data_IF_251811989377
#
_entry.id   IF_251811989377
#
_cell.length_a   1.000
_cell.length_b   1.000
_cell.length_c   1.000
_cell.angle_alpha   90.00
_cell.angle_beta   90.00
_cell.angle_gamma   90.00
#
_symmetry.space_group_name_H-M   'P 1'
#
loop_
_entity.id
_entity.type
_entity.pdbx_description
1 polymer ?
#
# COMPACT_ATOMS: atom_id res chain seq x y z
N UNK A 1 1.38 -2.55 13.37
CA UNK A 1 0.66 -0.88 13.47
C UNK A 1 -0.83 -1.36 12.82
N UNK A 2 -1.56 -0.65 14.25
CA UNK A 2 -3.14 -0.32 14.26
C UNK A 2 -3.61 0.43 13.34
N UNK A 3 -4.41 0.31 13.05
CA UNK A 3 -5.34 1.32 12.17
C UNK A 3 -5.62 2.88 12.41
N UNK A 4 -6.00 2.40 14.07
CA UNK A 4 -5.42 3.57 14.76
C UNK A 4 -4.37 4.92 14.94
N UNK A 5 -3.34 3.62 15.12
CA UNK A 5 -1.92 4.35 14.97
C UNK A 5 -1.75 5.20 13.45
N UNK A 6 -1.96 4.37 12.19
CA UNK A 6 -1.39 4.80 11.25
C UNK A 6 -2.39 5.98 10.88
N UNK A 7 -3.79 6.40 11.20
CA UNK A 7 -4.66 7.06 10.83
C UNK A 7 -4.76 8.50 11.71
N UNK A 8 -4.57 8.24 13.10
CA UNK A 8 -4.39 8.92 13.93
C UNK A 8 -3.45 10.64 13.36
N UNK A 9 -2.90 10.60 12.57
CA UNK A 9 -2.14 11.65 12.31
C UNK A 9 -2.93 12.40 11.15
N UNK A 10 -3.64 11.98 10.25
CA UNK A 10 -4.65 12.31 9.06
C UNK A 10 -5.83 12.68 10.11
N UNK A 11 -6.58 12.16 11.07
CA UNK A 11 -7.65 12.53 11.62
C UNK A 11 -7.68 13.76 12.29
N UNK A 12 -6.46 14.29 13.10
CA UNK A 12 -6.24 15.11 13.36
C UNK A 12 -6.36 16.51 12.32
N UNK A 13 -6.56 16.22 11.31
CA UNK A 13 -6.84 17.39 10.36
C UNK A 13 -8.30 17.68 9.77
N UNK A 14 -9.00 16.64 10.72
CA UNK A 14 -10.59 16.57 10.01
C UNK A 14 -11.24 17.64 10.24
N UNK A 15 -11.18 18.78 11.70
CA UNK A 15 -11.36 19.94 11.92
C UNK A 15 -11.64 20.78 10.06
N UNK A 16 -10.12 21.09 9.82
CA UNK A 16 -9.44 21.99 8.84
C UNK A 16 -9.95 21.18 7.30
N UNK A 17 -10.01 20.20 6.98
CA UNK A 17 -10.91 19.42 6.25
C UNK A 17 -12.44 20.09 5.99
N UNK A 18 -12.90 19.70 6.96
CA UNK A 18 -14.43 19.83 7.49
C UNK A 18 -14.53 21.62 6.68
N UNK A 19 -13.91 22.74 7.26
CA UNK A 19 -13.50 23.82 7.02
C UNK A 19 -13.37 24.47 5.78
N UNK A 20 -12.48 23.92 4.45
CA UNK A 20 -12.24 23.93 3.67
C UNK A 20 -13.13 23.83 2.64
N UNK A 21 -13.87 22.42 3.14
CA UNK A 21 -14.81 21.86 2.36
C UNK A 21 -16.24 22.61 1.92
N UNK A 22 -16.29 22.89 2.84
CA UNK A 22 -17.43 24.42 3.58
C UNK A 22 -17.32 25.45 2.85
N UNK A 23 -16.77 25.80 2.37
CA UNK A 23 -15.92 27.21 1.42
C UNK A 23 -15.72 26.21 -0.02
N UNK A 24 -16.36 25.07 -0.07
CA UNK A 24 -15.88 24.41 -1.91
C UNK A 24 -14.36 24.57 -1.91
N UNK A 25 -13.25 24.40 -1.27
CA UNK A 25 -12.11 24.48 -1.52
C UNK A 25 -11.61 23.18 -0.84
N UNK A 26 -10.75 22.39 -2.02
CA UNK A 26 -9.77 21.15 -1.95
C UNK A 26 -9.13 21.07 -0.88
N UNK A 27 -8.96 20.10 -0.01
CA UNK A 27 -8.21 20.30 1.44
C UNK A 27 -6.75 19.57 0.29
N UNK A 28 -5.50 19.82 0.72
CA UNK A 28 -4.30 19.08 0.32
C UNK A 28 -3.15 18.90 1.15
N UNK A 29 -2.94 17.75 1.26
CA UNK A 29 -1.56 17.19 2.70
C UNK A 29 -0.37 17.75 1.62
N UNK A 30 0.18 18.88 1.91
CA UNK A 30 1.37 19.48 1.36
C UNK A 30 2.79 18.95 1.91
N UNK A 31 3.04 18.23 2.75
CA UNK A 31 3.92 17.62 3.18
C UNK A 31 3.46 16.66 4.32
N UNK A 32 3.81 15.31 3.97
CA UNK A 32 3.94 14.37 5.15
C UNK A 32 4.99 13.03 5.08
N UNK A 33 5.35 12.23 6.13
CA UNK A 33 6.14 11.15 5.76
C UNK A 33 5.62 10.27 7.23
N UNK A 34 6.14 9.03 7.20
CA UNK A 34 6.02 7.56 8.43
C UNK A 34 6.74 8.63 9.97
N UNK A 35 7.82 9.24 9.58
CA UNK A 35 8.08 9.93 10.70
C UNK A 35 9.07 11.33 10.29
N UNK A 36 8.97 12.23 11.44
CA UNK A 36 9.43 14.03 11.53
C UNK A 36 11.25 13.29 11.10
N UNK A 37 11.61 14.49 11.36
CA UNK A 37 13.56 14.73 11.30
C UNK A 37 13.58 13.26 9.75
N UNK A 38 13.12 13.63 8.92
CA UNK A 38 13.93 12.65 7.93
C UNK A 38 13.41 11.31 8.00
N UNK A 39 13.03 10.97 9.02
CA UNK A 39 12.38 9.43 9.31
C UNK A 39 13.05 8.45 10.49
N UNK A 40 12.94 7.67 10.53
CA UNK A 40 13.12 6.83 12.04
C UNK A 40 14.48 5.48 11.29
N UNK A 41 15.70 5.43 11.37
CA UNK A 41 16.45 4.09 11.08
C UNK A 41 15.74 3.04 11.48
N UNK A 42 15.24 2.22 10.32
CA UNK A 42 14.96 0.57 11.51
C UNK A 42 12.82 0.55 11.15
N UNK A 43 12.56 1.61 10.83
CA UNK A 43 11.13 1.86 10.95
C UNK A 43 10.83 2.66 9.58
N UNK A 44 11.21 3.59 9.40
CA UNK A 44 10.44 4.77 8.21
C UNK A 44 11.29 4.09 6.63
N UNK A 45 12.32 3.32 6.93
CA UNK A 45 13.66 2.63 5.37
C UNK A 45 12.95 1.20 5.19
N UNK A 46 11.98 0.77 5.76
CA UNK A 46 11.90 -0.88 5.54
C UNK A 46 10.64 -0.87 5.42
N UNK A 47 9.99 -2.14 4.90
CA UNK A 47 9.09 -2.82 4.31
C UNK A 47 7.65 -2.33 4.92
N UNK A 48 8.15 -2.54 5.96
CA UNK A 48 6.73 -2.24 6.94
C UNK A 48 6.08 -0.77 6.24
N UNK A 49 7.04 0.07 6.49
CA UNK A 49 6.70 1.57 5.41
C UNK A 49 5.74 1.32 4.59
N UNK A 50 5.95 0.22 4.01
CA UNK A 50 4.96 0.22 2.46
C UNK A 50 3.38 -0.28 2.84
N UNK A 51 3.40 -0.84 3.64
CA UNK A 51 2.19 -1.51 4.55
C UNK A 51 1.24 0.06 4.57
N UNK A 52 2.30 0.65 5.75
CA UNK A 52 1.77 1.98 6.38
C UNK A 52 1.55 3.62 5.23
N UNK A 53 2.05 3.24 4.18
CA UNK A 53 1.81 4.36 3.56
C UNK A 53 0.90 4.39 2.43
N UNK A 54 0.49 2.62 2.47
CA UNK A 54 -1.07 2.45 1.56
C UNK A 54 -1.99 2.38 2.12
N UNK A 55 -2.07 2.14 3.70
CA UNK A 55 -3.29 2.20 4.62
C UNK A 55 -3.35 3.92 5.02
N UNK A 56 -2.20 4.90 5.01
CA UNK A 56 -2.43 6.26 5.03
C UNK A 56 -2.84 6.54 3.54
N UNK A 57 -2.61 6.61 2.91
CA UNK A 57 -3.10 7.42 1.30
C UNK A 57 -4.44 6.90 1.42
N UNK A 58 -4.90 5.35 1.47
CA UNK A 58 -6.14 5.09 0.79
C UNK A 58 -6.97 5.39 2.11
N UNK A 59 -6.47 6.12 3.17
CA UNK A 59 -7.53 6.68 4.18
C UNK A 59 -7.77 8.27 4.12
N UNK A 60 -6.77 8.60 3.77
CA UNK A 60 -6.43 10.21 3.34
C UNK A 60 -7.76 10.52 2.45
N UNK A 61 -8.11 9.68 1.17
CA UNK A 61 -8.94 10.10 0.52
C UNK A 61 -10.57 9.98 1.19
N UNK A 62 -10.55 8.91 1.96
CA UNK A 62 -11.82 8.75 2.94
C UNK A 62 -11.98 9.62 3.46
N UNK A 63 -10.99 10.49 3.85
CA UNK A 63 -11.92 11.61 4.99
C UNK A 63 -11.88 12.92 4.17
N UNK A 64 -11.15 12.95 2.79
CA UNK A 64 -11.61 13.96 1.95
C UNK A 64 -10.53 14.73 1.70
N UNK A 65 -9.37 14.54 2.34
CA UNK A 65 -7.86 15.56 1.84
C UNK A 65 -8.10 14.93 -0.02
N UNK A 66 -7.68 15.47 -0.99
CA UNK A 66 -7.60 15.77 -2.32
C UNK A 66 -6.29 15.29 -2.89
N UNK A 67 -5.31 15.61 -2.11
CA UNK A 67 -3.93 15.38 -2.66
C UNK A 67 -3.10 15.51 -1.58
N UNK A 68 -2.19 13.96 -1.75
CA UNK A 68 -0.90 14.34 -0.19
C UNK A 68 0.36 14.04 -1.27
N UNK A 69 1.44 15.07 -0.48
CA UNK A 69 2.72 15.11 -0.75
C UNK A 69 3.12 14.02 -0.28
N UNK A 70 4.50 12.76 -0.15
CA UNK A 70 5.28 12.80 0.59
C UNK A 70 6.33 13.37 0.70
N UNK A 71 6.93 14.06 2.11
CA UNK A 71 8.04 14.63 1.53
C UNK A 71 9.56 13.57 1.48
N UNK A 72 10.62 14.18 0.45
CA UNK A 72 11.49 13.23 -0.58
C UNK A 72 12.74 14.32 0.25
N UNK A 73 13.74 14.03 -0.35
CA UNK A 73 14.87 14.60 -0.03
C UNK A 73 16.33 13.36 -0.75
N UNK A 74 17.42 14.23 -0.17
CA UNK A 74 18.71 13.63 -0.32
C UNK A 74 18.76 12.70 0.87
N UNK A 75 18.97 11.29 1.22
CA UNK A 75 19.73 10.43 2.00
C UNK A 75 18.20 10.00 3.55
N UNK A 76 17.08 10.51 2.87
CA UNK A 76 16.47 10.59 3.98
C UNK A 76 15.35 8.92 3.73
N UNK A 77 15.79 8.45 5.06
CA UNK A 77 15.09 7.46 5.82
C UNK A 77 14.03 7.05 4.91
N UNK A 78 12.86 8.31 4.89
CA UNK A 78 11.60 7.61 4.46
C UNK A 78 11.02 8.28 2.79
N UNK A 79 12.10 8.58 2.01
CA UNK A 79 12.36 8.39 0.38
C UNK A 79 11.43 7.36 -0.18
N UNK A 80 10.47 7.72 -0.93
CA UNK A 80 9.74 6.49 -1.96
C UNK A 80 11.24 6.54 -2.70
N UNK A 81 11.75 7.77 -3.18
CA UNK A 81 12.91 7.50 -4.38
C UNK A 81 13.91 8.73 -3.57
N UNK A 82 15.31 7.38 -3.69
CA UNK A 82 16.75 8.37 -3.73
C UNK A 82 17.13 8.63 -4.97
N UNK A 83 17.17 10.02 -5.20
CA UNK A 83 17.44 10.80 -6.75
C UNK A 83 19.31 10.39 -6.94
N UNK A 84 19.81 10.59 -6.25
CA UNK A 84 21.13 10.38 -6.37
C UNK A 84 21.91 9.84 -5.28
N UNK A 85 23.08 9.38 -5.85
CA UNK A 85 24.57 8.61 -5.47
C UNK A 85 24.41 9.36 -4.28
N UNK A 86 24.41 7.96 -3.52
CA UNK A 86 24.98 8.47 -1.90
C UNK A 86 26.19 8.33 -1.23
N UNK A 87 27.03 8.99 -0.62
CA UNK A 87 28.40 8.61 -0.09
C UNK A 87 28.61 8.32 1.37
N UNK A 88 27.58 9.08 1.69
CA UNK A 88 26.99 8.61 3.65
C UNK A 88 25.50 7.80 3.47
N UNK A 89 25.56 7.02 4.34
CA UNK A 89 24.84 6.17 5.21
C UNK A 89 23.55 7.05 5.92
N UNK A 90 22.59 6.42 5.08
CA UNK A 90 21.56 7.00 6.29
C UNK A 90 20.93 6.96 7.54
N UNK A 91 21.51 6.06 7.82
CA UNK A 91 21.39 5.47 9.08
C UNK A 91 21.89 6.32 10.35
N UNK A 92 23.36 6.29 9.88
CA UNK A 92 24.41 7.45 10.93
C UNK A 92 24.77 8.24 10.37
N UNK A 93 25.00 8.42 9.15
CA UNK A 93 25.73 9.66 8.21
C UNK A 93 27.24 9.23 7.70
N UNK A 94 27.50 8.05 8.54
CA UNK A 94 28.84 7.49 8.44
C UNK A 94 29.27 7.37 6.62
N UNK A 95 30.62 7.44 6.19
CA UNK A 95 31.11 7.33 4.97
C UNK A 95 30.90 6.33 4.63
N UNK A 96 30.07 5.82 3.66
CA UNK A 96 29.76 4.43 2.93
C UNK A 96 31.27 3.88 1.72
N UNK A 97 31.85 2.60 2.30
CA UNK A 97 32.58 2.31 1.46
C UNK A 97 32.65 1.80 -0.22
N UNK A 98 30.99 1.95 -0.73
CA UNK A 98 30.91 2.10 -2.09
C UNK A 98 29.49 3.08 -1.92
N UNK A 99 29.55 3.88 -2.94
CA UNK A 99 28.58 5.12 -3.16
C UNK A 99 27.49 3.91 -3.23
N UNK A 100 26.95 4.35 -2.76
CA UNK A 100 25.00 3.55 -2.92
C UNK A 100 24.45 4.39 -4.40
N UNK A 101 23.97 3.65 -5.16
CA UNK A 101 23.72 4.07 -6.57
C UNK A 101 22.11 4.95 -6.33
N UNK A 102 21.69 5.34 -6.99
CA UNK A 102 20.00 6.00 -6.87
C UNK A 102 19.60 4.63 -6.48
N UNK A 103 17.87 4.36 -5.89
CA UNK A 103 17.55 3.68 -5.78
C UNK A 103 16.05 3.97 -4.93
N UNK A 104 14.79 2.83 -5.36
CA UNK A 104 13.59 2.99 -5.14
C UNK A 104 13.46 2.57 -3.07
N UNK A 105 13.32 3.20 -2.04
CA UNK A 105 13.12 2.68 -0.81
C UNK A 105 11.61 1.99 -0.85
N UNK A 106 11.40 1.05 -0.02
CA UNK A 106 10.44 -0.10 0.01
C UNK A 106 8.80 0.65 0.08
N UNK A 107 8.72 2.27 0.56
CA UNK A 107 7.54 2.52 0.41
C UNK A 107 7.15 3.26 -0.94
N UNK A 108 8.31 3.09 -1.82
CA UNK A 108 7.66 3.33 -3.29
C UNK A 108 6.63 2.26 -3.89
N UNK A 109 6.48 1.00 -2.91
CA UNK A 109 5.86 -0.20 -3.65
C UNK A 109 3.99 0.65 -3.41
N UNK A 110 3.88 1.40 -2.09
CA UNK A 110 2.80 2.06 -1.93
C UNK A 110 2.05 2.58 -3.16
N UNK A 111 2.69 3.82 -3.90
CA UNK A 111 2.56 4.18 -4.96
C UNK A 111 2.14 3.23 -6.07
N UNK A 112 3.08 2.42 -6.30
CA UNK A 112 2.79 1.44 -7.46
C UNK A 112 1.19 0.68 -7.21
N UNK A 113 1.06 0.11 -5.98
CA UNK A 113 0.01 -0.71 -5.75
C UNK A 113 -1.16 0.32 -5.44
N UNK A 114 -1.18 1.82 -4.94
CA UNK A 114 -2.50 2.25 -5.27
C UNK A 114 -3.06 3.08 -6.35
N UNK A 115 -1.82 3.07 -7.31
CA UNK A 115 -2.17 3.52 -8.92
C UNK A 115 -2.59 2.45 -9.59
N UNK A 116 -2.52 1.23 -8.97
CA UNK A 116 -2.90 -0.07 -10.39
C UNK A 116 -4.44 -0.24 -9.17
N UNK A 117 -4.65 0.07 -7.66
CA UNK A 117 -5.72 0.00 -7.33
C UNK A 117 -6.96 0.67 -8.40
N UNK A 118 -6.19 2.54 -8.04
CA UNK A 118 -7.55 3.22 -8.77
C UNK A 118 -7.85 3.09 -9.99
N UNK A 119 -6.32 2.53 -10.84
CA UNK A 119 -6.42 1.92 -12.38
C UNK A 119 -6.58 3.32 -13.08
N UNK A 120 -6.96 2.95 -14.24
CA UNK A 120 -7.39 4.28 -15.25
C UNK A 120 -8.22 4.80 -16.15
N UNK A 121 -9.43 3.93 -15.42
CA UNK A 121 -10.31 4.83 -16.10
C UNK A 121 -10.84 6.26 -15.56
N UNK A 122 -10.38 6.85 -14.76
CA UNK A 122 -10.10 8.40 -14.18
C UNK A 122 -11.55 8.83 -13.59
N UNK A 123 -12.37 7.84 -13.29
CA UNK A 123 -13.80 8.10 -12.40
C UNK A 123 -13.93 6.94 -11.30
N UNK A 124 -13.18 6.16 -11.05
CA UNK A 124 -12.75 5.50 -9.81
C UNK A 124 -13.28 5.64 -8.67
N UNK A 125 -14.39 5.34 -7.63
CA UNK A 125 -14.57 5.95 -6.62
C UNK A 125 -14.09 4.89 -5.45
N UNK A 126 -13.21 5.25 -4.87
CA UNK A 126 -12.93 3.82 -3.82
C UNK A 126 -13.68 4.82 -2.35
N UNK A 127 -14.12 3.67 -1.26
CA UNK A 127 -14.70 3.39 -0.07
C UNK A 127 -13.91 2.53 0.66
N UNK A 128 -13.50 2.84 1.98
CA UNK A 128 -13.29 2.09 3.16
C UNK A 128 -13.91 1.02 3.36
N UNK A 129 -13.39 -0.76 3.46
CA UNK A 129 -14.53 -1.83 3.90
C UNK A 129 -14.41 -1.47 5.43
N UNK A 130 -15.59 -1.73 6.30
CA UNK A 130 -15.55 -2.07 7.38
C UNK A 130 -15.03 -3.63 8.04
N UNK A 131 -13.97 -3.92 8.59
CA UNK A 131 -13.27 -4.97 9.05
C UNK A 131 -13.11 -5.25 10.46
N UNK A 132 -13.84 -5.89 11.17
CA UNK A 132 -13.76 -5.64 12.83
C UNK A 132 -12.18 -6.64 12.73
N UNK A 133 -11.30 -5.95 12.88
CA UNK A 133 -9.94 -6.16 13.05
C UNK A 133 -8.80 -5.00 13.30
N UNK A 134 -8.18 -4.64 14.16
CA UNK A 134 -7.58 -3.24 14.71
C UNK A 134 -5.89 -3.01 13.52
N UNK A 135 -6.12 -4.07 13.05
CA UNK A 135 -4.72 -4.03 11.70
C UNK A 135 -5.09 -4.79 10.59
N UNK A 136 -5.88 -5.10 10.25
CA UNK A 136 -6.86 -5.67 8.60
C UNK A 136 -7.62 -4.39 8.34
N UNK A 137 -6.96 -3.62 7.11
CA UNK A 137 -7.35 -2.50 6.91
C UNK A 137 -7.94 -2.97 5.31
N UNK A 138 -9.10 -2.35 4.74
CA UNK A 138 -9.91 -2.51 3.52
C UNK A 138 -10.55 -1.78 2.42
N UNK A 139 -9.92 -1.44 1.38
CA UNK A 139 -10.16 -0.45 0.44
C UNK A 139 -10.81 -1.07 -0.98
N UNK A 140 -12.47 -0.45 -1.21
CA UNK A 140 -13.25 -1.58 -2.27
C UNK A 140 -12.99 -0.04 -3.56
N UNK A 141 -12.45 -0.72 -4.32
CA UNK A 141 -12.90 0.09 -5.80
C UNK A 141 -13.93 -0.10 -6.77
N UNK A 142 -14.40 0.78 -7.64
CA UNK A 142 -15.91 1.08 -8.40
C UNK A 142 -15.92 1.95 -9.48
N UNK A 143 -15.93 1.20 -10.16
CA UNK A 143 -16.44 1.76 -11.61
C UNK A 143 -17.37 1.76 -12.22
N UNK A 144 -18.38 2.75 -12.33
CA UNK A 144 -19.23 3.19 -12.60
C UNK A 144 -20.82 2.00 -12.22
N UNK A 145 -20.25 2.28 -10.42
CA UNK A 145 -21.06 1.69 -9.34
C UNK A 145 -20.73 0.08 -9.07
N UNK A 146 -20.03 -0.54 -10.55
CA UNK A 146 -19.61 -2.24 -9.83
C UNK A 146 -18.24 -2.34 -9.26
N UNK A 147 -17.99 -3.13 -8.29
CA UNK A 147 -17.04 -3.58 -7.50
C UNK A 147 -15.63 -3.90 -8.64
N UNK A 148 -14.65 -3.22 -9.15
CA UNK A 148 -13.99 -3.66 -10.08
C UNK A 148 -12.44 -4.62 -9.13
N UNK A 149 -12.04 -3.71 -7.66
CA UNK A 149 -11.11 -4.80 -7.15
C UNK A 149 -11.04 -3.95 -5.90
N UNK A 150 -10.44 -4.74 -5.20
CA UNK A 150 -10.12 -4.15 -3.63
C UNK A 150 -8.63 -4.54 -2.84
N UNK A 151 -8.47 -3.46 -2.37
CA UNK A 151 -7.06 -3.57 -1.36
C UNK A 151 -7.25 -4.26 -0.03
N UNK A 152 -6.52 -5.04 0.69
CA UNK A 152 -6.68 -5.77 2.08
C UNK A 152 -4.64 -5.17 2.17
N UNK A 153 -5.25 -5.00 3.64
CA UNK A 153 -3.98 -4.91 4.33
C UNK A 153 -3.72 -5.14 5.50
N UNK A 154 -3.01 -6.34 5.96
CA UNK A 154 -2.26 -7.07 7.17
C UNK A 154 -1.43 -6.10 7.72
N UNK A 155 -1.79 -5.52 8.81
CA UNK A 155 -0.61 -4.53 8.97
C UNK A 155 0.26 -5.08 10.59
N UNK A 156 -0.18 -6.26 11.11
CA UNK A 156 0.37 -7.24 12.44
C UNK A 156 2.17 -7.54 11.44
N UNK A 157 3.05 -6.88 12.53
CA UNK A 157 4.41 -6.96 12.03
C UNK A 157 4.43 -8.25 12.58
N UNK A 158 5.60 -9.12 11.22
CA UNK A 158 6.45 -10.02 11.15
C UNK A 158 7.84 -9.36 11.20
N UNK A 159 8.18 -9.86 11.69
CA UNK A 159 9.82 -9.41 12.66
C UNK A 159 11.16 -10.89 11.87
N UNK A 160 12.15 -9.66 12.01
CA UNK A 160 13.19 -11.19 11.71
C UNK A 160 13.58 -11.27 12.91
N UNK A 161 13.85 -12.73 13.66
CA UNK A 161 14.13 -12.99 14.93
C UNK A 161 13.08 -13.56 15.39
N UNK A 162 11.84 -13.36 15.45
CA UNK A 162 11.15 -14.48 15.48
C UNK A 162 10.28 -15.79 15.31
N UNK A 163 10.46 -16.69 16.41
CA UNK A 163 10.62 -18.05 16.08
C UNK A 163 8.92 -18.52 15.88
N UNK A 164 7.74 -17.87 16.03
CA UNK A 164 6.76 -18.27 15.90
C UNK A 164 6.48 -18.00 14.28
N UNK A 165 5.96 -18.84 13.86
CA UNK A 165 5.32 -18.97 12.43
C UNK A 165 4.53 -17.64 12.17
N UNK A 166 4.86 -17.11 10.60
CA UNK A 166 3.85 -15.69 10.15
C UNK A 166 2.67 -16.58 10.60
N UNK A 167 1.23 -15.45 10.82
CA UNK A 167 0.70 -15.95 11.49
C UNK A 167 -0.32 -15.08 10.01
N UNK A 168 -1.46 -15.23 9.69
CA UNK A 168 -2.75 -14.97 8.75
C UNK A 168 -4.13 -14.43 9.36
N UNK A 169 -4.79 -13.85 8.49
CA UNK A 169 -6.09 -13.44 8.50
C UNK A 169 -6.96 -13.91 7.66
N UNK A 170 -7.97 -14.68 7.78
CA UNK A 170 -9.10 -14.94 6.81
C UNK A 170 -10.01 -14.14 6.51
N UNK A 171 -10.26 -13.50 5.09
CA UNK A 171 -10.84 -12.53 4.52
C UNK A 171 -11.93 -13.06 3.98
N UNK A 172 -13.17 -13.21 4.49
CA UNK A 172 -14.69 -13.86 3.76
C UNK A 172 -15.19 -12.83 2.95
N UNK A 173 -15.19 -13.14 1.52
CA UNK A 173 -15.92 -11.90 0.96
C UNK A 173 -17.53 -11.96 0.65
N UNK A 174 -17.95 -11.31 1.30
CA UNK A 174 -19.75 -11.02 0.90
C UNK A 174 -20.19 -9.37 0.33
N UNK A 175 -19.80 -10.05 -1.16
CA UNK A 175 -20.24 -8.93 -2.28
C UNK A 175 -21.55 -9.32 -3.20
N UNK A 176 -22.78 -8.22 -2.12
CA UNK A 176 -24.15 -7.99 -2.53
C UNK A 176 -24.18 -8.93 -4.41
N UNK A 177 -25.15 -9.79 -4.61
CA UNK A 177 -25.38 -10.00 -5.75
C UNK A 177 -24.26 -11.06 -6.65
N UNK A 178 -23.46 -11.77 -5.51
CA UNK A 178 -22.18 -11.92 -6.67
C UNK A 178 -22.67 -13.24 -6.44
N UNK A 179 -22.29 -14.42 -7.03
CA UNK A 179 -21.83 -15.55 -7.28
C UNK A 179 -20.72 -16.12 -6.18
N UNK A 180 -21.09 -17.14 -5.31
CA UNK A 180 -20.21 -17.55 -4.79
C UNK A 180 -19.17 -18.66 -5.36
N UNK A 181 -19.22 -18.97 -6.62
CA UNK A 181 -17.90 -19.55 -7.63
C UNK A 181 -18.16 -18.66 -8.57
N UNK A 182 -17.95 -16.95 -8.78
CA UNK A 182 -17.60 -16.09 -9.08
C UNK A 182 -16.07 -16.18 -8.66
N UNK A 183 -15.02 -15.95 -9.75
CA UNK A 183 -13.80 -15.94 -9.59
C UNK A 183 -12.89 -14.56 -9.68
N UNK A 184 -11.76 -14.21 -9.00
CA UNK A 184 -11.27 -13.11 -8.71
C UNK A 184 -9.86 -13.27 -8.95
N UNK A 185 -8.74 -12.81 -9.38
CA UNK A 185 -7.15 -12.72 -9.21
C UNK A 185 -6.55 -11.67 -7.99
N UNK A 186 -5.82 -12.15 -7.20
CA UNK A 186 -5.05 -11.74 -5.80
C UNK A 186 -3.96 -11.63 -6.77
N UNK A 187 -3.66 -10.76 -6.11
CA UNK A 187 -1.98 -10.45 -6.80
C UNK A 187 -1.11 -9.58 -5.47
N UNK A 188 -0.19 -10.33 -4.76
CA UNK A 188 0.41 -10.19 -3.53
C UNK A 188 1.41 -8.81 -3.43
N UNK A 189 1.56 -8.35 -2.41
CA UNK A 189 2.74 -7.31 -2.50
C UNK A 189 3.65 -8.41 -0.97
N UNK A 190 4.88 -9.27 -1.67
CA UNK A 190 5.42 -10.17 -0.93
C UNK A 190 6.55 -9.63 0.15
N UNK A 191 6.84 -9.64 1.41
CA UNK A 191 7.70 -9.10 2.04
C UNK A 191 8.23 -10.10 3.10
N UNK A 192 9.15 -9.99 2.70
CA UNK A 192 9.85 -11.15 3.94
C UNK A 192 9.61 -11.03 5.50
N UNK A 193 9.93 -9.81 5.88
CA UNK A 193 9.81 -9.26 7.06
C UNK A 193 9.34 -7.57 7.01
N UNK A 194 8.66 -6.87 8.37
CA UNK A 194 8.36 -6.07 8.19
C UNK A 194 9.39 -4.89 8.21
N UNK A 195 10.67 -5.59 8.73
CA UNK A 195 11.75 -4.81 8.76
C UNK A 195 13.27 -4.89 8.08
N UNK A 196 12.56 -5.71 6.99
CA UNK A 196 13.53 -5.85 5.50
C UNK A 196 13.98 -4.27 5.12
N UNK A 197 14.28 -3.86 4.47
CA UNK A 197 14.89 -2.90 4.03
C UNK A 197 15.07 -2.69 2.17
N UNK A 198 14.78 -4.21 1.83
CA UNK A 198 15.07 -4.46 0.38
C UNK A 198 14.35 -6.00 0.35
N UNK A 199 14.13 -6.29 -1.30
CA UNK A 199 13.49 -7.64 -1.41
C UNK A 199 12.00 -7.51 -1.41
N UNK A 200 10.93 -6.34 -1.50
CA UNK A 200 9.96 -6.82 -1.76
C UNK A 200 9.56 -6.88 -2.93
N UNK A 201 8.72 -8.00 -3.46
CA UNK A 201 7.54 -7.47 -4.58
C UNK A 201 6.45 -7.61 -4.58
N UNK A 202 5.92 -7.24 -5.88
CA UNK A 202 4.65 -6.74 -6.47
C UNK A 202 4.22 -8.10 -7.31
N UNK A 203 3.21 -8.82 -6.86
CA UNK A 203 2.94 -9.99 -7.71
C UNK A 203 3.99 -10.70 -8.46
N UNK A 204 4.63 -10.98 -7.58
CA UNK A 204 6.38 -11.48 -8.20
C UNK A 204 7.42 -10.62 -8.70
N UNK A 205 6.92 -9.28 -9.49
CA UNK A 205 8.04 -8.50 -9.80
C UNK A 205 8.40 -7.47 -8.54
N UNK A 206 9.50 -7.12 -9.03
CA UNK A 206 10.35 -5.88 -8.51
C UNK A 206 10.74 -4.83 -9.29
N UNK A 207 11.01 -3.69 -8.36
CA UNK A 207 11.12 -2.22 -8.79
C UNK A 207 12.47 -1.99 -8.05
N UNK A 208 13.12 -2.87 -7.64
CA UNK A 208 14.64 -2.76 -6.73
C UNK A 208 15.44 -2.38 -8.25
N UNK A 209 15.30 -2.03 -9.09
CA UNK A 209 16.26 -1.72 -10.17
C UNK A 209 16.78 -0.69 -10.76
N UNK A 210 17.93 -0.55 -11.30
CA UNK A 210 18.72 0.82 -11.39
C UNK A 210 18.41 2.09 -11.97
N UNK A 211 16.72 1.22 -12.77
CA UNK A 211 16.03 2.39 -13.53
C UNK A 211 14.74 2.51 -12.72
N UNK A 212 14.28 2.15 -11.69
CA UNK A 212 12.91 1.96 -10.80
C UNK A 212 12.06 1.29 -11.97
N UNK A 213 12.26 0.70 -12.79
CA UNK A 213 11.05 0.33 -13.92
C UNK A 213 11.24 -1.55 -12.84
N UNK A 214 10.19 -1.77 -13.35
CA UNK A 214 9.57 -3.56 -13.03
C UNK A 214 9.93 -4.50 -13.91
N UNK A 215 10.40 -5.06 -12.89
CA UNK A 215 11.35 -6.73 -13.42
C UNK A 215 11.05 -7.85 -13.08
N UNK A 216 10.79 -8.96 -13.56
CA UNK A 216 10.29 -10.29 -13.00
C UNK A 216 9.15 -10.79 -13.77
N UNK A 217 7.97 -11.73 -13.31
CA UNK A 217 7.06 -12.33 -14.26
C UNK A 217 6.24 -11.89 -13.21
N UNK A 218 5.08 -11.57 -13.50
CA UNK A 218 3.77 -11.41 -12.94
C UNK A 218 3.26 -12.85 -12.39
N UNK A 219 3.13 -12.86 -11.10
CA UNK A 219 2.41 -13.97 -10.70
C UNK A 219 1.12 -13.60 -9.95
N UNK A 220 -0.20 -14.26 -10.33
CA UNK A 220 -1.25 -13.88 -9.84
C UNK A 220 -1.84 -15.20 -9.82
N UNK A 221 -2.80 -15.04 -8.09
CA UNK A 221 -3.06 -16.46 -7.77
C UNK A 221 -4.96 -16.13 -8.04
N UNK A 222 -5.83 -17.15 -8.64
CA UNK A 222 -7.30 -17.50 -9.13
C UNK A 222 -7.96 -18.18 -7.98
N UNK A 223 -9.29 -17.53 -7.23
CA UNK A 223 -9.51 -18.07 -6.36
C UNK A 223 -10.81 -17.63 -6.56
N UNK A 224 -12.04 -18.07 -5.65
CA UNK A 224 -13.20 -17.94 -6.09
C UNK A 224 -14.18 -16.45 -4.57
N UNK A 225 -14.85 -16.26 -5.13
CA UNK A 225 -15.78 -15.16 -3.48
C UNK A 225 -16.42 -15.92 -2.79
N UNK A 226 -16.86 -17.40 -2.79
CA UNK A 226 -17.23 -18.07 -1.53
C UNK A 226 -15.70 -18.68 -0.54
N UNK A 227 -14.40 -18.80 -1.25
CA UNK A 227 -13.54 -19.55 -0.74
C UNK A 227 -13.04 -18.18 -0.13
N UNK A 228 -13.13 -17.22 -0.16
CA UNK A 228 -12.51 -15.83 0.29
C UNK A 228 -10.80 -15.79 -0.12
N UNK A 229 -9.84 -15.05 0.79
CA UNK A 229 -8.62 -14.99 0.42
C UNK A 229 -8.13 -14.92 1.83
N UNK A 230 -6.94 -16.00 2.40
CA UNK A 230 -5.67 -15.36 3.42
C UNK A 230 -4.81 -14.19 3.56
N UNK A 231 -4.68 -14.07 4.14
CA UNK A 231 -3.96 -12.20 4.12
C UNK A 231 -2.73 -12.99 5.12
N UNK A 232 -1.81 -13.21 5.03
CA UNK A 232 -0.64 -13.21 6.23
C UNK A 232 -0.19 -11.42 6.69
N UNK A 233 0.78 -11.63 7.87
CA UNK A 233 0.83 -10.91 8.58
C UNK A 233 1.99 -10.11 7.75
N UNK A 234 1.68 -8.89 7.54
CA UNK A 234 2.90 -8.03 6.97
C UNK A 234 2.88 -8.15 5.38
N UNK A 235 1.56 -8.28 5.25
CA UNK A 235 1.42 -8.40 3.38
C UNK A 235 0.01 -7.54 2.82
N UNK A 236 0.03 -7.35 1.50
CA UNK A 236 -1.13 -6.59 1.13
C UNK A 236 -1.58 -7.12 0.03
N UNK A 237 -2.80 -7.64 -0.52
CA UNK A 237 -3.32 -7.99 -1.51
C UNK A 237 -4.45 -6.95 -2.33
N UNK A 238 -4.20 -7.45 -3.52
CA UNK A 238 -5.34 -5.90 -4.29
C UNK A 238 -5.81 -7.72 -5.20
N UNK A 239 -7.26 -7.64 -4.73
CA UNK A 239 -8.19 -8.93 -5.28
C UNK A 239 -8.80 -7.83 -6.59
N UNK A 240 -8.89 -8.52 -7.88
CA UNK A 240 -9.03 -7.66 -8.88
C UNK A 240 -10.99 -9.28 -9.32
N UNK A 241 -11.67 -8.02 -9.16
CA UNK A 241 -12.71 -8.87 -9.72
C UNK A 241 -13.34 -8.94 -11.08
N UNK A 242 -12.67 -8.05 -12.39
CA UNK A 242 -13.04 -7.96 -13.62
C UNK A 242 -13.45 -8.88 -14.34
N UNK A 243 -14.36 -9.32 -14.85
CA UNK A 243 -15.12 -10.08 -15.85
C UNK A 243 -14.41 -10.32 -16.86
N UNK A 244 -14.12 -11.75 -17.13
CA UNK A 244 -13.54 -12.27 -18.78
C UNK A 244 -14.77 -12.20 -19.72
N UNK A 245 -14.51 -11.24 -20.69
CA UNK A 245 -15.12 -10.66 -22.20
C UNK A 245 -16.10 -11.80 -22.45
N UNK A 246 -17.30 -11.19 -22.40
CA UNK A 246 -18.56 -11.83 -22.88
C UNK A 246 -17.93 -13.15 -23.99
N UNK A 247 -18.66 -14.23 -24.18
CA UNK A 247 -18.83 -15.36 -24.68
C UNK A 247 -20.00 -14.79 -25.83
N UNK A 248 -19.48 -14.02 -26.74
CA UNK A 248 -21.01 -14.51 -28.08
C UNK A 248 -20.40 -15.52 -28.46
N UNK A 249 -21.78 -16.82 -27.97
CA UNK A 249 -21.49 -17.85 -28.95
C UNK A 249 -22.69 -17.92 -30.03
N UNK A 250 -22.50 -17.84 -31.24
CA UNK A 250 -23.84 -17.88 -32.16
C UNK A 250 -24.36 -19.48 -32.34
#
# INVERSE_FOLDING_TARGET
>A
MTKATIRSNLSSFSPDIQATQQQGIQYVLGETNSYSCHGAPGVSNTAGAALWAIDYILYAAQIGISRVHFHDGIGYKYNLIQPVTLTRSILDGSALATPLAPHIQPAYYAAIIAAEAIGQSGFTQASEIQIDNDRVAGYAFYEGGLLVRAVLINSQAYLQGQINPRGSVHVNLSIDGSDPAQQFTVKRLSIGYADDTAGVTWGGQTYETADAKVSGRETLQTTTVGAGVDIQDTEVVLLNFQEWSITISV
#
